data_IF_242652640601
#
_entry.id   IF_242652640601
#
_cell.length_a   1.000
_cell.length_b   1.000
_cell.length_c   1.000
_cell.angle_alpha   90.00
_cell.angle_beta   90.00
_cell.angle_gamma   90.00
#
_symmetry.space_group_name_H-M   'P 1'
#
loop_
_entity.id
_entity.type
_entity.pdbx_description
1 polymer ?
#
# COMPACT_ATOMS: atom_id res chain seq x y z
N UNK A 1 42.52 13.81 -58.69
CA UNK A 1 43.59 13.81 -57.83
C UNK A 1 43.66 12.78 -56.65
N UNK A 2 43.73 11.39 -57.32
CA UNK A 2 45.01 11.14 -56.51
C UNK A 2 45.62 11.22 -55.10
N UNK A 3 45.80 9.76 -54.63
CA UNK A 3 45.85 8.58 -54.80
C UNK A 3 46.15 8.20 -53.03
N UNK A 4 45.74 6.59 -53.37
CA UNK A 4 46.14 5.16 -53.17
C UNK A 4 47.06 5.27 -52.03
N UNK A 5 46.86 3.98 -50.54
CA UNK A 5 47.22 2.87 -51.11
C UNK A 5 46.26 2.17 -49.61
N UNK A 6 45.80 1.23 -49.70
CA UNK A 6 46.58 -0.08 -49.31
C UNK A 6 47.54 -0.63 -48.42
N UNK A 7 47.51 -1.98 -47.53
CA UNK A 7 46.87 -3.34 -47.68
C UNK A 7 46.70 -3.76 -46.08
N UNK A 8 46.26 -4.85 -46.17
CA UNK A 8 46.54 -6.35 -46.22
C UNK A 8 47.09 -7.20 -45.43
N UNK A 9 46.75 -8.25 -44.94
CA UNK A 9 47.29 -9.26 -44.60
C UNK A 9 46.94 -10.05 -43.02
N UNK A 10 46.90 -11.48 -43.50
CA UNK A 10 46.35 -12.35 -42.64
C UNK A 10 47.66 -13.04 -41.71
N UNK A 11 47.02 -13.86 -40.40
CA UNK A 11 48.10 -15.16 -39.91
C UNK A 11 48.10 -14.34 -38.62
N UNK A 12 48.67 -14.94 -37.40
CA UNK A 12 48.34 -16.30 -37.06
C UNK A 12 48.63 -16.12 -35.50
N UNK A 13 47.67 -17.62 -34.82
CA UNK A 13 48.20 -17.96 -33.46
C UNK A 13 49.74 -17.64 -32.75
N UNK A 14 50.14 -17.49 -30.88
CA UNK A 14 50.10 -18.13 -30.49
C UNK A 14 50.38 -17.57 -29.04
N UNK A 15 49.54 -17.94 -28.26
CA UNK A 15 50.07 -18.37 -27.04
C UNK A 15 51.45 -17.32 -25.88
N UNK A 16 50.82 -17.15 -24.25
CA UNK A 16 51.93 -17.71 -23.38
C UNK A 16 52.88 -16.24 -22.91
N UNK A 17 51.89 -16.13 -21.69
CA UNK A 17 52.25 -15.52 -20.65
C UNK A 17 53.25 -15.25 -19.90
N UNK A 18 53.49 -14.31 -18.92
CA UNK A 18 54.30 -13.48 -18.10
C UNK A 18 55.65 -12.63 -18.21
N UNK A 19 55.11 -11.17 -17.52
CA UNK A 19 55.94 -10.95 -16.37
C UNK A 19 55.75 -9.32 -15.45
N UNK A 20 55.53 -9.78 -14.49
CA UNK A 20 54.74 -8.28 -13.40
C UNK A 20 55.99 -7.36 -13.38
N UNK A 21 54.67 -6.12 -13.22
CA UNK A 21 55.35 -4.95 -12.12
C UNK A 21 53.89 -4.92 -11.43
N UNK A 22 54.83 -4.54 -10.01
CA UNK A 22 54.08 -5.29 -8.62
C UNK A 22 53.62 -3.43 -8.24
N UNK A 23 52.93 -3.46 -6.75
CA UNK A 23 52.59 -2.84 -5.34
C UNK A 23 52.20 -1.85 -5.86
N UNK A 24 50.89 -1.44 -5.19
CA UNK A 24 50.16 -1.71 -4.14
C UNK A 24 48.98 -1.24 -3.77
N UNK A 25 47.94 -0.84 -3.17
CA UNK A 25 47.17 -0.56 -2.56
C UNK A 25 45.89 -1.69 -2.19
N UNK A 26 45.74 -2.64 -1.24
CA UNK A 26 44.92 -2.95 -0.44
C UNK A 26 44.68 -2.35 0.70
N UNK A 27 43.65 -2.54 1.15
CA UNK A 27 42.61 -1.67 2.20
C UNK A 27 41.00 -1.24 1.66
N UNK A 28 39.97 -1.70 1.43
CA UNK A 28 39.10 -2.19 2.74
C UNK A 28 38.56 -3.64 2.15
N UNK A 29 38.72 -4.83 2.66
CA UNK A 29 37.94 -5.84 2.40
C UNK A 29 37.81 -6.33 4.22
N UNK A 30 37.27 -5.65 4.84
CA UNK A 30 36.72 -6.26 6.58
C UNK A 30 35.09 -6.80 5.77
N UNK A 31 35.39 -7.96 6.20
CA UNK A 31 34.35 -9.08 7.06
C UNK A 31 33.17 -8.71 7.23
N UNK A 32 32.19 -9.07 5.97
CA UNK A 32 31.02 -9.54 5.78
C UNK A 32 30.56 -10.61 6.82
N UNK A 33 31.31 -11.20 7.74
CA UNK A 33 30.75 -12.66 8.50
C UNK A 33 29.93 -12.12 9.45
N UNK A 34 28.70 -12.18 8.90
CA UNK A 34 27.25 -12.87 10.29
C UNK A 34 26.15 -13.47 8.99
N UNK A 35 25.68 -14.36 9.57
CA UNK A 35 24.47 -15.24 9.88
C UNK A 35 23.46 -15.13 8.10
N UNK A 36 23.77 -16.17 7.68
CA UNK A 36 22.54 -17.26 7.55
C UNK A 36 21.39 -16.52 6.06
N UNK A 37 21.80 -16.04 5.74
CA UNK A 37 20.86 -15.73 4.93
C UNK A 37 20.93 -16.54 3.83
N UNK A 38 20.23 -18.31 4.02
CA UNK A 38 19.16 -18.62 3.23
C UNK A 38 18.33 -17.56 2.10
N UNK A 39 18.23 -18.11 0.87
CA UNK A 39 17.98 -17.46 -0.01
C UNK A 39 16.55 -17.05 0.37
N UNK A 40 15.71 -15.57 0.58
CA UNK A 40 14.78 -15.25 0.66
C UNK A 40 14.05 -15.18 -0.63
N UNK A 41 13.64 -16.66 -1.49
CA UNK A 41 13.24 -16.44 -3.16
C UNK A 41 12.14 -14.97 -2.46
N UNK A 42 12.35 -14.66 -3.43
CA UNK A 42 11.68 -12.96 -3.61
C UNK A 42 10.23 -13.50 -4.04
N UNK A 43 9.26 -14.16 -2.99
CA UNK A 43 7.91 -13.89 -3.30
C UNK A 43 7.18 -12.29 -3.54
N UNK A 44 6.61 -12.40 -4.50
CA UNK A 44 6.62 -11.22 -5.28
C UNK A 44 6.19 -9.92 -4.61
N UNK A 45 7.13 -8.61 -3.83
CA UNK A 45 6.63 -7.93 -3.92
C UNK A 45 5.66 -7.30 -5.10
N UNK A 46 4.32 -7.43 -5.06
CA UNK A 46 3.45 -7.34 -5.94
C UNK A 46 3.76 -5.72 -6.88
N UNK A 47 3.98 -6.11 -7.90
CA UNK A 47 3.59 -4.62 -8.58
C UNK A 47 2.12 -3.66 -8.03
N UNK A 48 2.43 -2.24 -8.45
CA UNK A 48 1.38 -1.36 -8.10
C UNK A 48 -0.26 -1.73 -9.16
N UNK A 49 -1.25 -2.13 -8.80
CA UNK A 49 -2.05 -2.25 -9.22
C UNK A 49 -3.22 -1.03 -8.99
N UNK A 50 -4.81 -1.00 -9.94
CA UNK A 50 -5.63 -0.17 -9.49
C UNK A 50 -6.17 -0.69 -8.43
N UNK A 51 -6.33 0.09 -7.37
CA UNK A 51 -7.30 0.04 -5.99
C UNK A 51 -8.71 0.58 -6.54
N UNK A 52 -9.01 0.97 -7.21
CA UNK A 52 -10.49 1.06 -7.81
C UNK A 52 -11.18 -0.48 -8.44
N UNK A 53 -11.87 -1.74 -7.57
CA UNK A 53 -12.23 -2.11 -8.73
C UNK A 53 -12.89 -1.79 -9.14
N UNK A 54 -13.05 -2.97 -11.00
CA UNK A 54 -14.08 -2.41 -11.92
C UNK A 54 -15.00 -2.53 -12.05
N UNK A 55 -15.50 -1.52 -12.24
CA UNK A 55 -17.06 -0.73 -11.68
C UNK A 55 -18.02 -1.45 -13.46
N UNK A 56 -19.23 -1.68 -12.44
CA UNK A 56 -20.20 -2.32 -13.32
C UNK A 56 -21.51 -1.07 -13.25
N UNK A 57 -21.48 -0.14 -12.50
CA UNK A 57 -22.28 0.53 -12.00
C UNK A 57 -21.94 1.41 -11.17
N UNK A 58 -22.56 2.52 -10.77
CA UNK A 58 -22.49 3.63 -9.49
C UNK A 58 -22.07 3.23 -8.31
N UNK A 59 -22.32 2.05 -7.76
CA UNK A 59 -22.33 1.01 -6.66
C UNK A 59 -21.80 -0.24 -6.58
N UNK A 60 -21.64 -0.88 -7.94
CA UNK A 60 -21.15 -2.27 -8.49
C UNK A 60 -19.86 -2.30 -9.21
N UNK A 61 -19.05 -3.26 -8.67
CA UNK A 61 -18.95 -4.63 -7.57
C UNK A 61 -19.24 -3.80 -6.39
N UNK A 62 -18.79 -2.74 -5.87
CA UNK A 62 -18.42 -2.36 -4.22
C UNK A 62 -18.72 -1.16 -4.35
N UNK A 63 -18.26 -0.34 -3.06
CA UNK A 63 -17.55 1.58 -3.12
C UNK A 63 -19.10 2.13 -3.95
N UNK A 64 -18.98 3.42 -4.44
CA UNK A 64 -19.40 4.55 -4.64
C UNK A 64 -18.71 5.04 -6.00
N UNK A 65 -19.66 5.56 -7.08
CA UNK A 65 -18.60 6.22 -8.03
C UNK A 65 -20.02 7.84 -7.96
N UNK A 66 -18.87 8.38 -7.42
CA UNK A 66 -19.91 10.48 -7.73
C UNK A 66 -19.13 11.32 -8.46
N UNK A 67 -19.97 12.19 -9.13
CA UNK A 67 -19.28 13.27 -9.82
C UNK A 67 -19.91 14.69 -9.67
N UNK A 68 -19.59 15.51 -10.14
CA UNK A 68 -20.03 16.86 -10.19
C UNK A 68 -21.15 16.79 -10.63
N UNK A 69 -21.48 15.90 -11.83
CA UNK A 69 -22.80 15.53 -13.09
C UNK A 69 -22.04 15.25 -14.23
N UNK A 70 -23.14 15.27 -14.77
CA UNK A 70 -23.00 14.37 -16.39
C UNK A 70 -23.88 14.87 -17.05
N UNK A 71 -23.09 14.82 -18.74
CA UNK A 71 -23.69 15.40 -19.63
C UNK A 71 -25.04 14.74 -20.05
N UNK A 72 -24.79 13.35 -20.21
CA UNK A 72 -26.32 12.59 -20.19
C UNK A 72 -26.26 11.52 -19.35
N UNK A 73 -26.88 10.56 -19.17
CA UNK A 73 -27.17 9.15 -18.62
C UNK A 73 -26.76 8.41 -19.17
N UNK A 74 -26.23 8.62 -20.51
CA UNK A 74 -25.38 7.12 -21.56
C UNK A 74 -23.79 7.73 -20.76
N UNK A 75 -23.17 9.03 -20.45
CA UNK A 75 -21.74 8.82 -19.75
C UNK A 75 -21.81 9.17 -18.26
N UNK A 76 -22.15 8.20 -17.58
CA UNK A 76 -22.33 8.18 -16.32
C UNK A 76 -20.90 7.91 -15.44
N UNK A 77 -20.44 8.13 -14.22
CA UNK A 77 -19.32 8.74 -13.66
C UNK A 77 -18.54 7.20 -13.55
N UNK A 78 -19.39 6.03 -13.48
CA UNK A 78 -18.77 5.21 -13.35
C UNK A 78 -18.04 4.25 -14.77
N UNK A 79 -18.52 4.99 -15.81
CA UNK A 79 -18.04 4.59 -17.09
C UNK A 79 -16.21 5.00 -17.26
N UNK A 80 -15.94 5.58 -16.51
CA UNK A 80 -14.32 6.06 -16.36
C UNK A 80 -13.72 5.28 -14.97
N UNK A 81 -14.36 3.97 -14.58
CA UNK A 81 -14.00 3.13 -13.73
C UNK A 81 -14.04 1.26 -14.02
N UNK A 82 -14.74 1.50 -15.29
CA UNK A 82 -15.10 0.25 -15.17
C UNK A 82 -13.84 -0.83 -16.64
N UNK A 83 -12.36 -0.04 -16.70
CA UNK A 83 -11.13 -0.50 -17.43
C UNK A 83 -11.45 -1.10 -18.22
N UNK A 84 -12.14 0.16 -19.49
CA UNK A 84 -12.29 -0.19 -20.60
C UNK A 84 -11.84 0.92 -21.16
N UNK A 85 -11.91 1.07 -22.61
CA UNK A 85 -12.08 2.60 -23.26
C UNK A 85 -12.86 2.76 -24.33
N UNK A 86 -14.01 1.96 -24.53
CA UNK A 86 -15.36 1.62 -25.50
C UNK A 86 -16.42 2.47 -24.48
N UNK A 87 -16.10 3.32 -23.60
CA UNK A 87 -17.34 3.93 -22.76
C UNK A 87 -16.32 4.99 -21.88
N UNK A 88 -17.06 6.22 -21.89
CA UNK A 88 -16.30 7.43 -21.08
C UNK A 88 -17.30 7.99 -20.19
N UNK A 89 -16.57 8.69 -18.88
CA UNK A 89 -17.26 9.80 -18.08
C UNK A 89 -17.47 11.11 -19.03
N UNK A 90 -18.70 11.34 -19.16
CA UNK A 90 -18.50 13.08 -19.85
C UNK A 90 -19.14 13.97 -17.89
N UNK A 91 -18.43 14.95 -18.50
CA UNK A 91 -18.54 16.12 -16.93
C UNK A 91 -20.01 17.01 -17.35
N UNK A 92 -20.68 17.57 -16.45
CA UNK A 92 -21.31 18.74 -16.92
C UNK A 92 -20.93 19.76 -17.81
N UNK A 93 -21.74 20.66 -18.41
CA UNK A 93 -20.80 21.97 -19.39
C UNK A 93 -20.86 22.82 -18.46
N UNK A 94 -20.17 24.13 -19.43
CA UNK A 94 -20.07 24.67 -18.68
C UNK A 94 -19.34 25.76 -17.12
N UNK A 95 -18.71 24.43 -16.63
CA UNK A 95 -18.59 25.06 -15.34
C UNK A 95 -16.96 25.38 -15.10
N UNK A 96 -16.67 26.43 -13.49
CA UNK A 96 -15.88 26.11 -12.97
C UNK A 96 -14.85 25.38 -12.74
N UNK A 97 -14.99 24.07 -12.27
CA UNK A 97 -14.33 22.52 -12.22
C UNK A 97 -15.37 21.64 -12.23
N UNK A 98 -14.80 20.44 -12.50
CA UNK A 98 -15.62 19.25 -12.46
C UNK A 98 -14.65 18.28 -11.78
N UNK A 99 -15.31 17.35 -11.42
CA UNK A 99 -14.75 16.43 -10.60
C UNK A 99 -15.48 14.37 -10.32
N UNK A 100 -14.93 13.84 -10.20
CA UNK A 100 -15.07 12.54 -10.44
C UNK A 100 -14.31 11.46 -9.33
N UNK A 101 -15.36 11.07 -8.46
CA UNK A 101 -14.95 10.79 -7.09
C UNK A 101 -15.07 9.19 -6.90
N UNK A 102 -14.41 8.33 -6.30
CA UNK A 102 -14.56 6.79 -5.26
C UNK A 102 -14.22 6.96 -4.28
N UNK A 103 -15.41 6.18 -3.42
CA UNK A 103 -15.14 6.14 -1.93
C UNK A 103 -15.27 4.12 -1.80
N UNK A 104 -14.70 3.80 -1.55
CA UNK A 104 -14.69 2.33 -1.23
C UNK A 104 -15.58 1.79 -0.06
N UNK A 105 -16.20 2.63 0.85
CA UNK A 105 -17.10 2.31 1.60
C UNK A 105 -16.31 1.50 3.03
N UNK A 106 -17.70 1.84 4.22
CA UNK A 106 -17.06 0.75 5.42
C UNK A 106 -16.22 1.21 6.10
N UNK A 107 -15.19 2.30 5.97
CA UNK A 107 -14.60 2.83 6.78
C UNK A 107 -12.76 2.70 5.79
N UNK A 108 -12.77 1.68 5.05
CA UNK A 108 -11.66 1.09 4.15
C UNK A 108 -10.98 2.95 3.78
N UNK A 109 -9.53 2.74 3.94
CA UNK A 109 -9.12 3.53 3.70
C UNK A 109 -7.65 2.92 2.77
N UNK A 110 -7.04 3.54 1.32
CA UNK A 110 -5.83 2.98 0.97
C UNK A 110 -5.34 4.24 0.62
N UNK A 111 -3.92 3.79 0.39
CA UNK A 111 -2.74 4.78 -0.55
C UNK A 111 -2.52 4.76 -1.95
N UNK A 112 -2.96 5.79 -3.08
CA UNK A 112 -2.94 5.75 -3.77
C UNK A 112 -1.30 5.84 -4.33
N UNK A 113 -0.37 5.91 -4.91
CA UNK A 113 0.76 6.24 -4.64
C UNK A 113 1.13 6.48 -6.50
N UNK A 114 0.31 6.43 -7.45
CA UNK A 114 0.17 7.02 -8.87
C UNK A 114 -1.13 6.88 -9.31
N UNK A 115 -1.75 7.27 -10.20
CA UNK A 115 -3.07 7.52 -10.90
C UNK A 115 -2.58 6.93 -12.63
N UNK A 116 -3.63 6.77 -13.16
CA UNK A 116 -3.89 6.83 -14.60
C UNK A 116 -4.80 7.44 -15.40
N UNK A 117 -4.99 8.24 -16.18
CA UNK A 117 -5.64 8.89 -16.63
C UNK A 117 -5.82 8.46 -18.47
N UNK A 118 -6.62 7.85 -18.42
CA UNK A 118 -7.28 7.40 -20.50
C UNK A 118 -8.16 8.53 -21.16
N UNK A 119 -7.47 8.91 -22.15
CA UNK A 119 -8.45 9.88 -23.45
C UNK A 119 -8.93 8.59 -24.44
N UNK A 120 -10.22 8.45 -24.36
CA UNK A 120 -11.17 8.06 -25.69
C UNK A 120 -12.04 8.25 -26.58
N UNK A 121 -11.85 9.80 -26.75
CA UNK A 121 -13.34 10.33 -27.29
C UNK A 121 -12.98 10.87 -28.41
N UNK A 122 -11.77 10.52 -29.05
CA UNK A 122 -11.60 11.05 -30.36
C UNK A 122 -10.91 12.16 -30.95
N UNK A 123 -9.78 12.29 -32.11
CA UNK A 123 -9.51 13.54 -32.19
C UNK A 123 -10.13 14.92 -32.78
N UNK A 124 -11.34 14.41 -32.97
CA UNK A 124 -12.29 16.03 -33.09
C UNK A 124 -12.76 16.17 -31.94
N UNK A 125 -12.86 15.60 -31.18
CA UNK A 125 -12.83 16.13 -29.15
C UNK A 125 -11.88 16.97 -28.20
N UNK A 126 -10.69 16.47 -28.59
CA UNK A 126 -9.30 16.39 -27.93
C UNK A 126 -9.51 17.88 -27.27
N UNK A 127 -10.24 18.96 -27.13
CA UNK A 127 -10.22 19.61 -26.72
C UNK A 127 -10.38 19.27 -25.11
N UNK A 128 -11.76 18.24 -25.22
CA UNK A 128 -12.59 17.82 -23.78
C UNK A 128 -11.48 16.69 -22.78
N UNK A 129 -10.08 16.81 -23.08
CA UNK A 129 -9.04 16.19 -22.14
C UNK A 129 -8.95 17.08 -21.14
N UNK A 130 -8.70 16.42 -19.36
CA UNK A 130 -8.37 17.62 -18.67
C UNK A 130 -7.08 17.89 -19.22
N UNK A 131 -6.94 19.45 -18.16
CA UNK A 131 -5.88 20.01 -19.07
C UNK A 131 -5.20 20.87 -17.47
N UNK A 132 -5.40 20.83 -16.49
CA UNK A 132 -5.47 20.99 -15.11
C UNK A 132 -6.20 20.65 -14.09
N UNK A 133 -5.38 19.71 -12.79
CA UNK A 133 -6.59 19.16 -11.98
C UNK A 133 -5.42 19.20 -10.49
N UNK A 134 -6.22 18.44 -9.83
CA UNK A 134 -5.78 17.78 -8.94
C UNK A 134 -6.12 16.88 -7.98
N UNK A 135 -5.38 15.78 -7.53
CA UNK A 135 -5.73 14.63 -6.82
C UNK A 135 -5.93 15.08 -5.52
N UNK A 136 -7.36 14.12 -5.09
CA UNK A 136 -7.30 14.88 -3.27
C UNK A 136 -7.90 13.65 -2.53
N UNK A 137 -7.55 13.49 -1.42
CA UNK A 137 -8.08 12.53 -0.60
C UNK A 137 -8.72 12.92 0.48
N UNK A 138 -9.80 12.64 1.05
CA UNK A 138 -10.82 12.99 2.33
C UNK A 138 -10.08 12.41 3.35
N UNK A 139 -9.54 13.00 3.89
CA UNK A 139 -9.21 12.83 5.94
C UNK A 139 -10.13 12.77 7.12
N UNK A 140 -11.38 12.95 6.22
CA UNK A 140 -12.78 12.66 7.24
C UNK A 140 -13.20 13.79 7.32
N UNK A 141 -12.79 14.97 7.32
CA UNK A 141 -13.40 16.37 7.42
C UNK A 141 -13.35 17.33 6.53
N UNK A 142 -11.85 16.86 5.64
CA UNK A 142 -12.15 17.90 4.50
C UNK A 142 -11.17 17.28 2.86
N UNK A 143 -10.79 18.14 1.86
CA UNK A 143 -10.21 17.04 0.90
C UNK A 143 -8.94 17.67 0.91
N UNK A 144 -7.90 17.23 1.44
CA UNK A 144 -6.55 17.20 1.14
C UNK A 144 -5.83 17.28 -0.23
N UNK A 145 -5.13 17.69 -0.83
CA UNK A 145 -4.85 18.15 -2.19
C UNK A 145 -3.45 16.81 -2.44
N UNK A 146 -3.47 15.88 -2.89
CA UNK A 146 -1.92 14.81 -3.01
C UNK A 146 -1.01 15.56 -4.06
N UNK A 147 -1.87 15.73 -4.95
CA UNK A 147 -0.64 15.91 -6.33
C UNK A 147 -1.86 17.31 -7.11
N UNK A 148 -0.59 17.63 -7.95
CA UNK A 148 -1.15 19.02 -8.32
C UNK A 148 -0.68 18.97 -10.06
N UNK A 149 -1.41 18.66 -10.88
CA UNK A 149 -1.14 18.85 -12.10
C UNK A 149 -1.43 20.17 -13.20
N UNK A 150 -0.77 20.52 -14.16
CA UNK A 150 -0.99 21.54 -14.81
C UNK A 150 -0.70 21.19 -16.33
N UNK A 151 -1.33 22.14 -17.42
CA UNK A 151 -0.99 21.97 -18.53
C UNK A 151 -0.62 21.08 -19.75
N UNK A 152 -1.49 20.11 -18.57
CA UNK A 152 -1.37 18.76 -19.53
C UNK A 152 -2.83 19.15 -21.30
N UNK A 153 -1.75 18.79 -22.10
CA UNK A 153 -2.45 19.00 -23.85
C UNK A 153 -2.11 17.95 -24.25
N UNK A 154 -2.83 17.95 -25.49
CA UNK A 154 -2.35 16.76 -26.72
C UNK A 154 -2.76 15.65 -26.81
N UNK A 155 -4.10 15.14 -25.46
CA UNK A 155 -4.51 13.75 -25.52
C UNK A 155 -4.76 12.83 -26.54
N UNK A 156 -4.83 13.28 -27.54
CA UNK A 156 -5.08 12.40 -28.84
C UNK A 156 -4.01 11.78 -28.91
N UNK A 157 -2.77 12.60 -29.28
CA UNK A 157 -1.53 11.82 -29.72
C UNK A 157 -0.90 10.97 -28.15
N UNK A 158 -1.27 11.49 -27.41
CA UNK A 158 -0.45 10.61 -26.03
C UNK A 158 -2.11 10.37 -25.08
N UNK A 159 -2.85 9.16 -25.29
CA UNK A 159 -4.15 9.14 -24.68
C UNK A 159 -4.04 8.80 -23.32
N UNK A 160 -2.89 7.96 -22.44
CA UNK A 160 -2.54 7.41 -22.17
C UNK A 160 -1.46 8.28 -21.20
N UNK A 161 -1.61 8.67 -19.85
CA UNK A 161 -0.80 9.35 -19.26
C UNK A 161 -0.64 9.06 -17.52
N UNK A 162 0.54 8.42 -17.20
CA UNK A 162 0.76 8.04 -15.56
C UNK A 162 1.47 9.06 -15.14
N UNK A 163 0.84 9.12 -13.48
CA UNK A 163 1.35 10.53 -13.04
C UNK A 163 1.57 9.88 -11.55
N UNK A 164 3.02 10.27 -10.91
CA UNK A 164 3.35 9.65 -9.62
C UNK A 164 2.51 10.77 -8.51
N UNK A 165 1.76 9.79 -7.53
CA UNK A 165 1.23 10.85 -6.64
C UNK A 165 2.47 11.62 -5.53
N UNK A 166 2.60 13.35 -5.62
CA UNK A 166 3.75 14.04 -5.22
C UNK A 166 3.73 13.30 -3.10
N UNK A 167 2.51 13.74 -2.84
CA UNK A 167 2.03 13.16 -1.50
C UNK A 167 1.30 12.31 -0.78
N UNK A 168 1.44 10.86 -1.35
CA UNK A 168 0.77 9.85 -0.98
C UNK A 168 0.16 9.69 0.79
N UNK A 169 -1.45 9.45 0.18
CA UNK A 169 -2.07 9.19 2.10
C UNK A 169 -3.11 8.03 2.19
N UNK A 170 -2.87 7.77 3.44
CA UNK A 170 -4.36 6.39 3.18
C UNK A 170 -5.78 7.73 3.61
N UNK A 171 -6.66 7.40 2.63
CA UNK A 171 -7.21 8.26 2.44
C UNK A 171 -9.15 6.97 1.81
N UNK A 172 -10.32 7.44 2.95
CA UNK A 172 -11.43 6.91 2.38
C UNK A 172 -12.21 7.18 1.15
N UNK A 173 -11.76 8.26 0.59
CA UNK A 173 -12.07 8.09 -0.83
C UNK A 173 -10.76 9.36 -1.41
N UNK A 174 -10.87 9.22 -2.92
CA UNK A 174 -10.20 10.65 -3.55
C UNK A 174 -11.40 10.56 -4.46
N UNK A 175 -11.05 11.85 -5.23
CA UNK A 175 -11.42 12.60 -6.20
C UNK A 175 -10.41 13.35 -7.13
N UNK A 176 -10.12 13.27 -8.65
CA UNK A 176 -9.87 14.30 -9.96
C UNK A 176 -10.75 15.38 -9.65
N UNK A 177 -10.11 16.26 -9.02
CA UNK A 177 -10.85 17.94 -9.22
C UNK A 177 -10.15 18.38 -10.34
N UNK A 178 -10.56 18.16 -11.44
CA UNK A 178 -10.46 19.35 -13.03
C UNK A 178 -10.93 20.84 -12.79
N UNK A 179 -9.80 21.65 -13.09
CA UNK A 179 -10.03 22.83 -12.96
C UNK A 179 -10.23 23.64 -14.10
N UNK A 180 -9.45 22.79 -15.59
CA UNK A 180 -9.08 23.62 -16.98
C UNK A 180 -9.51 21.89 -17.70
N UNK A 181 -10.31 22.30 -19.08
CA UNK A 181 -10.03 21.27 -20.09
C UNK A 181 -9.15 22.29 -21.63
N UNK A 182 -9.15 21.77 -21.97
CA UNK A 182 -8.17 21.94 -23.52
C UNK A 182 -8.84 22.68 -24.41
N UNK A 183 -9.94 22.97 -24.23
CA UNK A 183 -11.04 23.83 -24.95
C UNK A 183 -10.16 25.36 -24.63
N UNK A 184 -10.18 25.88 -23.77
CA UNK A 184 -9.72 27.52 -23.11
C UNK A 184 -10.53 28.04 -23.22
N UNK A 185 -11.91 28.06 -23.25
CA UNK A 185 -13.11 29.20 -23.37
C UNK A 185 -12.79 29.87 -22.15
N UNK A 186 -12.61 31.62 -22.61
CA UNK A 186 -12.09 32.89 -21.67
C UNK A 186 -13.36 32.81 -20.28
N UNK A 187 -14.35 32.40 -21.18
CA UNK A 187 -15.88 32.65 -19.78
C UNK A 187 -15.66 31.18 -18.98
N UNK A 188 -15.34 29.94 -19.50
CA UNK A 188 -15.39 28.78 -18.93
C UNK A 188 -14.47 28.17 -18.60
N UNK A 189 -14.24 28.05 -17.61
CA UNK A 189 -12.64 26.85 -17.45
C UNK A 189 -12.69 25.60 -17.66
N UNK A 190 -13.92 24.98 -18.24
CA UNK A 190 -14.54 23.73 -18.18
C UNK A 190 -15.82 24.03 -19.32
N UNK A 191 -15.40 23.55 -20.41
CA UNK A 191 -16.66 23.33 -21.23
C UNK A 191 -17.13 21.83 -21.11
N UNK A 192 -15.89 21.12 -21.14
CA UNK A 192 -16.57 19.86 -21.09
C UNK A 192 -15.86 18.87 -20.86
N UNK A 193 -15.62 18.04 -20.20
CA UNK A 193 -14.43 16.96 -19.75
C UNK A 193 -14.74 15.62 -20.03
N UNK A 194 -13.92 14.95 -20.68
CA UNK A 194 -13.55 13.24 -21.09
C UNK A 194 -12.63 12.55 -20.55
N UNK A 195 -13.05 11.77 -19.57
CA UNK A 195 -12.45 10.68 -19.16
C UNK A 195 -13.00 9.38 -19.31
N UNK A 196 -11.81 8.35 -20.27
CA UNK A 196 -12.37 7.05 -20.53
C UNK A 196 -11.71 6.26 -19.59
N UNK A 197 -10.80 6.19 -18.83
CA UNK A 197 -10.48 5.46 -17.29
C UNK A 197 -9.71 6.44 -16.79
N UNK A 198 -9.71 6.19 -15.23
CA UNK A 198 -9.29 6.68 -14.20
C UNK A 198 -8.95 5.01 -13.30
N UNK A 199 -7.44 5.14 -13.05
CA UNK A 199 -6.87 4.31 -11.98
C UNK A 199 -6.16 4.88 -11.13
N UNK A 200 -6.38 4.23 -9.77
CA UNK A 200 -5.89 5.12 -8.74
C UNK A 200 -4.60 3.81 -8.38
N UNK A 201 -4.01 3.68 -9.47
CA UNK A 201 -2.54 2.91 -8.57
C UNK A 201 -1.90 2.65 -7.14
N UNK A 202 -1.78 1.70 -6.27
CA UNK A 202 -1.07 1.62 -5.22
C UNK A 202 -1.12 0.19 -5.09
N UNK A 203 -0.41 -0.54 -3.63
CA UNK A 203 -0.64 -1.74 -3.36
C UNK A 203 -1.74 -1.80 -2.80
N UNK A 204 -2.80 -2.70 -3.22
CA UNK A 204 -4.01 -2.98 -2.46
C UNK A 204 -3.07 -4.48 -1.56
N UNK A 205 -3.48 -3.91 -0.05
CA UNK A 205 -2.84 -4.87 1.05
C UNK A 205 -4.39 -5.40 1.81
N UNK A 206 -4.79 -6.73 1.78
CA UNK A 206 -5.52 -7.16 2.47
C UNK A 206 -4.68 -8.22 3.26
N UNK A 207 -5.55 -8.37 4.45
CA UNK A 207 -4.96 -9.26 5.80
C UNK A 207 -4.93 -10.75 5.01
N UNK A 208 -3.78 -11.17 5.42
CA UNK A 208 -3.16 -12.32 4.79
C UNK A 208 -3.72 -13.61 6.07
N UNK A 209 -3.51 -12.70 6.94
CA UNK A 209 -4.54 -13.89 8.15
C UNK A 209 -6.09 -14.30 7.79
N UNK A 210 -6.66 -15.34 7.61
CA UNK A 210 -8.06 -15.29 7.51
C UNK A 210 -8.85 -14.85 8.81
N UNK A 211 -10.22 -14.51 8.42
CA UNK A 211 -10.96 -14.33 10.09
C UNK A 211 -10.74 -15.54 10.77
N UNK A 212 -10.37 -15.55 12.15
CA UNK A 212 -10.44 -16.87 12.72
C UNK A 212 -11.20 -16.82 13.53
N UNK A 213 -11.84 -17.77 13.97
CA UNK A 213 -13.16 -18.50 15.37
C UNK A 213 -12.70 -18.69 16.16
N UNK A 214 -11.43 -19.16 16.59
CA UNK A 214 -10.80 -20.36 17.23
C UNK A 214 -8.90 -20.47 17.32
N UNK A 215 -8.16 -21.36 17.56
CA UNK A 215 -6.78 -20.71 17.44
C UNK A 215 -6.17 -22.04 16.35
N UNK A 216 -7.14 -22.48 15.76
CA UNK A 216 -6.70 -23.48 14.92
C UNK A 216 -7.88 -23.78 13.34
N UNK A 217 -8.68 -22.46 13.81
CA UNK A 217 -10.58 -21.99 12.63
C UNK A 217 -9.87 -20.90 11.94
N UNK A 218 -10.14 -20.54 10.77
CA UNK A 218 -11.05 -22.02 9.84
C UNK A 218 -9.26 -22.52 9.27
N UNK A 219 -8.17 -22.07 9.42
CA UNK A 219 -6.96 -22.98 9.00
C UNK A 219 -6.25 -21.93 9.84
N UNK A 220 -4.67 -22.43 9.91
CA UNK A 220 -3.35 -21.95 10.46
C UNK A 220 -3.45 -22.06 11.99
N UNK A 221 -2.59 -21.83 12.68
CA UNK A 221 -2.13 -21.78 14.23
C UNK A 221 -1.89 -20.63 14.71
N UNK A 222 -3.03 -19.99 15.75
CA UNK A 222 -2.68 -18.35 16.45
C UNK A 222 -2.00 -18.91 18.04
N UNK A 223 -0.76 -18.63 18.22
CA UNK A 223 -0.01 -18.91 19.89
C UNK A 223 0.14 -17.60 20.01
N UNK A 224 0.55 -17.22 21.85
CA UNK A 224 1.07 -16.52 22.47
C UNK A 224 2.09 -16.98 23.60
N UNK A 225 2.38 -15.54 23.91
CA UNK A 225 3.15 -15.95 25.60
C UNK A 225 2.09 -16.42 26.34
N UNK A 226 1.15 -16.22 26.55
CA UNK A 226 -0.02 -16.66 27.31
C UNK A 226 -1.16 -16.05 27.30
N UNK A 227 -2.65 -15.77 28.05
CA UNK A 227 -3.15 -15.14 28.42
C UNK A 227 -3.70 -14.60 29.77
N UNK A 228 -3.97 -13.77 29.96
CA UNK A 228 -4.67 -13.10 31.40
C UNK A 228 -6.21 -14.14 31.89
N UNK A 229 -6.72 -14.58 31.09
CA UNK A 229 -7.97 -15.57 31.44
C UNK A 229 -8.34 -16.01 30.09
N UNK A 230 -8.68 -17.41 29.69
CA UNK A 230 -9.63 -18.07 28.99
C UNK A 230 -10.56 -17.32 28.12
N UNK A 231 -11.19 -16.08 28.96
CA UNK A 231 -12.18 -14.85 27.84
C UNK A 231 -11.64 -13.90 27.23
N UNK A 232 -9.81 -14.18 27.30
CA UNK A 232 -9.54 -13.01 26.24
C UNK A 232 -8.42 -14.11 25.27
N UNK A 233 -8.89 -14.87 24.53
CA UNK A 233 -7.84 -15.76 23.80
C UNK A 233 -7.11 -15.08 22.54
N UNK A 234 -5.93 -15.42 22.04
CA UNK A 234 -5.31 -14.86 21.24
C UNK A 234 -5.99 -14.96 20.04
N UNK A 235 -6.53 -15.59 19.28
CA UNK A 235 -7.24 -15.60 18.31
C UNK A 235 -8.18 -14.67 18.43
N UNK A 236 -8.55 -14.07 19.08
CA UNK A 236 -9.79 -13.01 19.07
C UNK A 236 -8.93 -11.77 18.14
N UNK A 237 -7.92 -11.18 18.83
CA UNK A 237 -6.91 -10.66 17.49
C UNK A 237 -7.47 -10.56 16.22
N UNK A 238 -7.67 -11.91 15.41
CA UNK A 238 -7.93 -11.80 14.42
C UNK A 238 -9.74 -12.54 13.68
N UNK A 239 -10.19 -12.23 14.65
CA UNK A 239 -11.78 -12.29 14.14
C UNK A 239 -13.06 -11.30 13.29
N UNK A 240 -11.69 -10.05 13.28
CA UNK A 240 -12.30 -9.43 12.21
C UNK A 240 -13.72 -8.54 13.20
N UNK A 241 -13.19 -8.35 14.34
CA UNK A 241 -14.26 -7.55 14.93
C UNK A 241 -12.86 -6.92 16.28
N UNK A 242 -13.59 -5.75 16.64
CA UNK A 242 -13.23 -5.19 17.54
C UNK A 242 -14.33 -5.09 18.86
N UNK A 243 -14.80 -5.94 19.21
CA UNK A 243 -16.05 -5.98 20.46
C UNK A 243 -14.98 -7.31 21.01
N UNK A 244 -13.91 -8.45 20.61
CA UNK A 244 -13.35 -8.89 21.93
C UNK A 244 -12.03 -8.33 21.57
N UNK A 245 -10.98 -9.25 22.23
CA UNK A 245 -9.45 -8.86 22.52
C UNK A 245 -8.47 -9.82 23.06
N UNK A 246 -7.32 -9.88 22.85
CA UNK A 246 -6.42 -10.47 23.45
C UNK A 246 -6.06 -9.86 24.94
N UNK A 247 -5.49 -10.08 26.08
CA UNK A 247 -5.04 -10.11 26.39
C UNK A 247 -4.05 -10.74 27.09
N UNK A 248 -2.91 -10.14 27.57
CA UNK A 248 -1.29 -10.99 28.04
C UNK A 248 -1.04 -11.41 28.72
N UNK A 249 -0.46 -12.43 29.51
CA UNK A 249 0.11 -12.07 30.45
C UNK A 249 0.11 -11.25 31.79
N UNK A 250 -0.22 -10.96 32.87
CA UNK A 250 0.21 -9.59 33.70
C UNK A 250 2.03 -9.93 34.49
N UNK A 251 2.39 -8.71 34.23
CA UNK A 251 4.08 -8.52 34.38
C UNK A 251 5.18 -9.48 33.81
N UNK A 252 4.62 -9.95 32.93
CA UNK A 252 5.71 -10.49 31.91
C UNK A 252 6.63 -9.99 30.54
N UNK A 253 7.64 -10.03 30.30
CA UNK A 253 8.71 -9.02 29.02
C UNK A 253 9.18 -9.79 29.23
N UNK A 254 9.10 -10.40 27.33
CA UNK A 254 8.25 -10.09 26.73
C UNK A 254 7.26 -11.05 26.75
N UNK A 255 5.98 -9.76 25.95
CA UNK A 255 4.67 -10.97 25.81
C UNK A 255 4.82 -10.83 24.37
N UNK A 256 4.06 -11.61 23.53
CA UNK A 256 3.83 -11.99 22.37
C UNK A 256 2.85 -13.00 21.54
N UNK A 257 2.26 -12.35 20.29
CA UNK A 257 1.18 -13.54 19.58
C UNK A 257 1.72 -13.48 18.11
N UNK A 258 1.38 -14.71 18.01
CA UNK A 258 1.99 -15.35 16.96
C UNK A 258 0.48 -15.54 15.98
N UNK A 259 1.07 -16.04 14.59
CA UNK A 259 0.09 -16.64 13.53
C UNK A 259 1.11 -17.20 12.36
N UNK A 260 0.64 -18.84 12.44
CA UNK A 260 1.28 -19.35 11.62
C UNK A 260 0.50 -20.18 10.49
N UNK A 261 0.94 -19.80 8.94
CA UNK A 261 -0.29 -20.60 8.17
C UNK A 261 0.39 -21.97 7.99
N UNK A 262 -0.80 -22.76 8.04
CA UNK A 262 -0.87 -24.25 7.58
C UNK A 262 -0.34 -24.40 6.49
N UNK A 263 0.26 -26.01 6.30
CA UNK A 263 1.27 -26.30 4.92
C UNK A 263 2.37 -25.92 5.00
N UNK A 264 2.83 -24.67 5.54
CA UNK A 264 4.03 -24.03 5.30
C UNK A 264 4.14 -23.35 4.20
N UNK A 265 2.51 -21.92 3.89
CA UNK A 265 3.01 -21.57 3.06
C UNK A 265 3.37 -20.22 3.95
N UNK A 266 4.48 -19.70 3.08
CA UNK A 266 4.81 -18.37 3.41
C UNK A 266 4.25 -17.54 2.63
N UNK A 267 3.80 -16.36 3.42
CA UNK A 267 3.07 -14.99 3.04
C UNK A 267 3.79 -13.80 3.70
N UNK A 268 3.85 -13.27 2.35
CA UNK A 268 4.43 -11.79 2.21
C UNK A 268 3.60 -10.64 3.32
N UNK A 269 3.92 -9.81 4.37
CA UNK A 269 3.43 -8.96 4.75
C UNK A 269 4.37 -8.13 4.62
N UNK A 270 3.75 -6.96 4.06
CA UNK A 270 4.22 -5.21 3.48
C UNK A 270 3.25 -4.61 4.78
N UNK A 271 2.41 -4.60 5.47
CA UNK A 271 2.54 -3.37 6.46
C UNK A 271 1.70 -4.45 7.63
N UNK A 272 1.01 -3.98 8.43
CA UNK A 272 0.36 -4.51 9.92
C UNK A 272 -0.54 -3.34 10.27
N UNK A 273 -1.81 -3.50 10.55
CA UNK A 273 -2.74 -2.58 11.72
C UNK A 273 -2.54 -3.42 12.79
N UNK A 274 -2.78 -2.40 13.94
CA UNK A 274 -2.84 -2.86 15.12
C UNK A 274 -4.41 -1.90 15.83
N UNK A 275 -5.41 -2.26 16.57
CA UNK A 275 -6.87 -2.10 17.12
C UNK A 275 -6.46 -2.10 18.41
N UNK A 276 -6.98 -0.94 19.12
CA UNK A 276 -7.08 -0.75 20.39
C UNK A 276 -8.85 -0.58 20.59
N UNK A 277 -9.01 -1.53 21.50
CA UNK A 277 -10.21 -1.37 22.05
C UNK A 277 -11.13 -1.29 23.22
N UNK A 278 -10.05 -1.53 24.24
CA UNK A 278 -10.08 -1.57 25.83
C UNK A 278 -10.91 -0.55 26.49
N UNK A 279 -11.27 0.28 26.00
CA UNK A 279 -11.69 2.12 26.13
C UNK A 279 -10.97 2.72 26.99
N UNK A 280 -11.08 3.84 27.80
CA UNK A 280 -10.41 4.80 27.78
C UNK A 280 -9.60 4.60 29.28
N UNK A 281 -10.78 3.79 30.64
CA UNK A 281 -10.14 3.33 31.85
C UNK A 281 -9.08 2.67 31.50
N UNK A 282 -8.93 2.02 30.73
CA UNK A 282 -7.50 0.98 30.23
C UNK A 282 -6.59 1.37 29.22
N UNK A 283 -6.28 2.66 28.87
CA UNK A 283 -5.69 2.87 27.90
C UNK A 283 -4.25 2.98 27.49
N UNK A 284 -3.73 2.45 29.31
CA UNK A 284 -1.96 2.24 29.28
C UNK A 284 -1.81 0.61 28.85
N UNK A 285 -2.72 -0.11 28.18
CA UNK A 285 -2.92 -1.41 28.09
C UNK A 285 -2.62 -1.59 26.72
N UNK A 286 -2.54 -0.40 25.96
CA UNK A 286 -2.02 -0.07 24.65
C UNK A 286 -0.14 -0.77 24.69
N UNK A 287 0.30 -1.64 23.32
CA UNK A 287 1.41 -1.98 23.17
C UNK A 287 1.95 -0.54 22.79
N UNK A 288 3.34 -0.30 23.64
CA UNK A 288 4.22 1.13 23.29
C UNK A 288 5.46 0.87 22.52
N UNK A 289 6.62 -0.22 22.94
CA UNK A 289 7.43 -1.39 22.01
C UNK A 289 7.17 -2.34 21.52
N UNK A 290 7.37 -2.72 20.22
CA UNK A 290 6.88 -3.85 20.01
C UNK A 290 7.88 -4.08 18.39
N UNK A 291 8.31 -5.26 18.33
CA UNK A 291 9.11 -5.90 16.83
C UNK A 291 7.92 -6.59 16.21
N UNK A 292 8.08 -6.00 14.49
CA UNK A 292 7.60 -7.62 14.29
C UNK A 292 8.15 -8.57 13.40
N UNK A 293 8.18 -9.94 14.02
CA UNK A 293 9.22 -10.39 13.45
C UNK A 293 8.63 -11.74 12.54
N UNK A 294 9.30 -11.70 11.70
CA UNK A 294 9.04 -13.11 11.04
C UNK A 294 10.15 -14.31 11.23
N UNK A 295 9.34 -15.80 10.93
CA UNK A 295 10.55 -16.77 10.91
C UNK A 295 11.00 -17.74 9.81
N UNK A 296 12.16 -17.40 9.85
CA UNK A 296 12.59 -17.78 8.95
C UNK A 296 13.04 -19.46 8.63
N UNK A 297 12.59 -20.51 9.68
CA UNK A 297 12.64 -21.66 9.40
C UNK A 297 13.15 -22.11 10.38
N UNK A 298 14.14 -21.35 11.15
CA UNK A 298 15.00 -21.74 12.29
C UNK A 298 15.53 -20.24 13.27
N UNK A 299 14.91 -19.20 13.05
CA UNK A 299 14.61 -18.13 14.00
C UNK A 299 14.03 -17.33 13.61
N UNK A 300 13.53 -16.12 14.78
CA UNK A 300 12.58 -15.72 14.63
C UNK A 300 13.41 -14.41 14.10
N UNK A 301 12.98 -13.35 12.71
CA UNK A 301 13.94 -12.24 12.82
C UNK A 301 12.76 -11.00 12.26
N UNK A 302 13.45 -10.27 13.10
CA UNK A 302 12.97 -8.81 13.26
C UNK A 302 12.76 -8.21 11.23
N UNK A 303 11.43 -7.99 11.40
CA UNK A 303 11.17 -7.16 10.42
C UNK A 303 10.62 -5.74 10.26
N UNK A 304 10.43 -5.14 11.68
CA UNK A 304 9.85 -3.86 11.76
C UNK A 304 10.03 -3.67 13.19
N UNK A 305 10.51 -2.25 13.70
CA UNK A 305 10.40 -1.77 14.94
C UNK A 305 9.66 -0.63 14.98
N UNK A 306 8.99 -0.64 16.29
CA UNK A 306 8.47 0.35 16.55
C UNK A 306 8.34 0.96 17.99
N UNK A 307 8.41 1.53 18.39
CA UNK A 307 8.73 2.83 19.72
C UNK A 307 7.87 3.93 20.03
N UNK A 308 7.61 4.16 21.45
CA UNK A 308 7.02 5.01 21.99
C UNK A 308 5.64 5.69 21.32
N UNK A 309 4.81 4.15 20.91
CA UNK A 309 3.74 4.36 20.76
C UNK A 309 2.29 4.62 21.65
N UNK A 310 2.37 5.58 21.90
CA UNK A 310 1.68 6.11 22.79
C UNK A 310 0.06 7.11 22.15
N UNK A 311 -0.90 6.85 23.16
CA UNK A 311 -2.04 7.89 22.62
C UNK A 311 -3.20 7.18 22.07
N UNK A 312 -3.39 5.87 22.71
CA UNK A 312 -4.20 4.47 21.76
C UNK A 312 -6.15 4.96 22.10
N UNK A 313 -6.39 5.80 22.87
CA UNK A 313 -7.55 6.19 22.93
C UNK A 313 -7.73 7.32 22.27
N UNK A 314 -6.88 8.17 21.57
CA UNK A 314 -7.36 9.35 20.80
C UNK A 314 -7.02 8.43 19.28
N UNK A 315 -6.20 7.55 18.99
CA UNK A 315 -6.03 7.07 17.63
C UNK A 315 -6.23 5.78 17.68
N UNK A 316 -7.66 4.84 17.93
CA UNK A 316 -7.50 3.66 17.95
C UNK A 316 -6.99 2.68 17.28
N UNK A 317 -6.38 3.12 15.80
CA UNK A 317 -6.50 1.84 14.91
C UNK A 317 -5.34 2.76 13.62
N UNK A 318 -4.08 1.87 14.24
CA UNK A 318 -3.02 2.23 13.50
C UNK A 318 -2.19 0.98 12.44
N UNK A 319 -1.73 2.02 11.44
CA UNK A 319 -1.27 0.93 10.18
C UNK A 319 0.24 1.43 10.04
N UNK A 320 0.97 0.57 10.10
CA UNK A 320 2.43 0.40 10.36
C UNK A 320 3.04 -0.49 9.04
N UNK A 321 4.05 0.53 8.05
CA UNK A 321 4.60 -0.36 6.94
C UNK A 321 6.06 -0.93 7.82
N UNK A 322 6.10 -2.05 6.73
CA UNK A 322 7.05 -3.02 7.54
C UNK A 322 8.35 -2.54 6.99
N UNK A 323 9.61 -2.48 7.45
CA UNK A 323 10.35 -1.90 6.98
C UNK A 323 11.78 -2.48 6.28
N UNK A 324 11.39 -3.98 6.58
CA UNK A 324 11.99 -5.20 6.13
C UNK A 324 10.87 -6.30 5.38
N UNK A 325 9.66 -6.11 4.51
CA UNK A 325 9.25 -7.04 4.28
C UNK A 325 9.44 -8.18 3.74
N UNK A 326 9.07 -9.14 4.40
CA UNK A 326 9.92 -10.74 3.44
C UNK A 326 8.74 -11.70 3.42
N UNK A 327 8.85 -13.20 3.14
CA UNK A 327 8.05 -14.31 3.33
C UNK A 327 8.10 -15.04 4.25
N UNK A 328 7.58 -15.50 5.19
CA UNK A 328 7.49 -16.31 6.13
C UNK A 328 6.47 -16.86 6.36
N UNK A 329 6.61 -18.08 7.05
CA UNK A 329 5.33 -19.39 7.58
C UNK A 329 4.47 -19.15 8.66
N UNK A 330 5.37 -18.04 9.57
CA UNK A 330 4.58 -17.19 10.52
C UNK A 330 5.16 -16.14 10.98
N UNK A 331 4.27 -15.12 11.44
CA UNK A 331 4.43 -13.66 12.29
C UNK A 331 4.62 -13.36 13.50
N UNK A 332 5.24 -13.11 14.48
CA UNK A 332 4.76 -12.54 15.86
C UNK A 332 4.75 -10.93 15.91
N UNK A 333 3.69 -10.76 16.71
CA UNK A 333 4.24 -9.49 17.14
C UNK A 333 5.01 -9.36 18.68
N UNK A 334 5.78 -9.28 19.05
CA UNK A 334 6.94 -9.26 20.16
C UNK A 334 7.13 -7.82 20.79
N UNK A 335 5.94 -8.13 21.74
CA UNK A 335 5.69 -6.55 22.71
C UNK A 335 6.70 -6.61 23.66
N UNK A 336 7.41 -5.13 24.17
CA UNK A 336 8.65 -5.27 25.05
C UNK A 336 8.32 -3.83 25.88
N UNK A 337 6.86 -3.36 25.86
CA UNK A 337 6.53 -2.45 26.70
C UNK A 337 4.73 -2.52 26.87
N UNK A 338 4.64 -1.96 27.19
CA UNK A 338 2.80 -1.29 27.36
C UNK A 338 3.25 0.39 27.91
N UNK A 339 2.09 1.22 28.00
CA UNK A 339 1.49 2.40 28.18
C UNK A 339 1.57 2.89 29.47
N UNK A 340 1.60 1.89 30.56
CA UNK A 340 1.65 2.20 31.99
C UNK A 340 2.83 2.73 32.20
N UNK A 341 3.77 1.92 31.19
CA UNK A 341 5.17 2.94 31.53
C UNK A 341 5.87 2.53 32.82
N UNK A 342 6.08 1.53 33.66
CA UNK A 342 6.42 1.46 35.12
C UNK A 342 7.97 1.46 34.85
N UNK A 343 8.50 1.93 35.27
CA UNK A 343 10.29 1.51 35.64
C UNK A 343 10.73 0.15 35.94
N UNK A 344 10.01 -0.11 37.05
CA UNK A 344 10.00 -1.76 37.67
C UNK A 344 9.24 -3.09 36.48
N UNK A 345 8.37 -2.89 35.62
CA UNK A 345 7.54 -3.73 34.96
C UNK A 345 7.20 -3.41 33.33
N UNK A 346 8.05 -3.25 32.77
CA UNK A 346 8.03 -2.71 31.18
C UNK A 346 6.82 -2.77 30.53
N UNK A 347 6.18 -4.49 31.10
CA UNK A 347 4.08 -4.22 30.71
C UNK A 347 3.85 -5.33 31.74
N UNK A 348 2.60 -4.13 32.71
CA UNK A 348 1.37 -4.65 33.55
C UNK A 348 0.94 -5.70 32.58
N UNK A 349 0.28 -5.23 31.57
CA UNK A 349 -0.26 -6.36 30.54
C UNK A 349 -1.04 -5.49 29.43
N UNK A 350 -0.92 -6.37 28.15
CA UNK A 350 -0.87 -5.83 27.15
C UNK A 350 -2.92 -6.15 26.23
N UNK A 351 -3.07 -5.02 25.93
CA UNK A 351 -4.18 -5.70 25.22
C UNK A 351 -4.58 -5.32 24.01
N UNK A 352 -4.82 -6.07 23.08
CA UNK A 352 -5.20 -6.10 21.48
C UNK A 352 -6.57 -6.53 21.20
N UNK A 353 -7.30 -5.59 20.33
CA UNK A 353 -8.83 -5.58 19.68
C UNK A 353 -8.19 -6.65 18.21
N UNK A 354 -7.26 -5.70 17.89
CA UNK A 354 -7.27 -7.15 16.59
C UNK A 354 -5.80 -6.26 15.87
N UNK A 355 -5.14 -7.70 15.04
CA UNK A 355 -3.74 -7.07 14.52
C UNK A 355 -4.41 -7.96 13.08
N UNK A 356 -3.81 -7.24 12.13
CA UNK A 356 -4.00 -7.76 11.01
C UNK A 356 -2.55 -7.24 9.96
N UNK A 357 -2.16 -8.71 10.15
CA UNK A 357 -1.02 -8.59 8.67
C UNK A 357 -1.34 -8.63 7.41
N UNK A 358 -0.36 -7.43 6.94
CA UNK A 358 -1.03 -7.18 5.59
C UNK A 358 -0.21 -7.01 4.31
N UNK A 359 -0.98 -7.81 3.04
CA UNK A 359 0.21 -8.05 1.93
C UNK A 359 -0.65 -7.92 0.80
N UNK A 360 0.13 -8.05 -0.61
CA UNK A 360 -0.71 -8.03 -1.33
C UNK A 360 -2.05 -8.91 -1.45
N UNK A 361 -2.97 -8.65 -2.26
CA UNK A 361 -3.95 -9.61 -2.81
C UNK A 361 -3.75 -10.98 -3.69
N UNK A 362 -3.48 -12.11 -2.55
CA UNK A 362 -3.50 -13.33 -4.02
C UNK A 362 -4.40 -13.03 -5.55
N UNK A 363 -3.66 -13.55 -6.23
CA UNK A 363 -3.72 -13.49 -7.76
C UNK A 363 -5.26 -13.90 -7.83
#
# INVERSE_FOLDING_TARGET
MQSKSRWGGLTSLCALALLACGETSSEDEELMLDMGMASQASCGVAGTSSLIPTMSGNTSPSGSVTSSGVYSSSYSPWQALDATTATLWLSNMYASSVWLAYEWGGGVAKTATSYQITYANGSCCEQRGPKNWTLQGWNGASWTTVDTVTNQTGWYGNPIRTFEVDHPGSFTKYRLHVTADNYNDPGHPITLVSIASLQLQGRDVVSQVPTMSGDTSPSGLVTSSGVYSSSYPPWQVFDATTATLWLSNMYATAVWLAYEWGGGAAKPVTSYQITYANGSCCAQRGPRNWTLQGWNGSSWITVDTETNQTGWYGDPIRTFEVDRPGCYTKYRLHVTADNYNDPTYPITLVSIASLRLQGPEAP
#
